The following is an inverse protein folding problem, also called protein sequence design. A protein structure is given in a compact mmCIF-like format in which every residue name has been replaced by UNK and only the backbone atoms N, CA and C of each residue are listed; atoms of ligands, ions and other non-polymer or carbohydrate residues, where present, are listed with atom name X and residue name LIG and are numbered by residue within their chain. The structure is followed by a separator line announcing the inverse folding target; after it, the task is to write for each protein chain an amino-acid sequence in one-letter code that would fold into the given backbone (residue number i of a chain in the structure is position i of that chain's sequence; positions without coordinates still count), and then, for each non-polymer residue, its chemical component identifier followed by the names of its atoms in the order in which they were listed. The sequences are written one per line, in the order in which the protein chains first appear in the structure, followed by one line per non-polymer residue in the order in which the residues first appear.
data_IF_337455128001
#
_entry.id   IF_337455128001
#
_cell.length_a   1.000
_cell.length_b   1.000
_cell.length_c   1.000
_cell.angle_alpha   90.00
_cell.angle_beta   90.00
_cell.angle_gamma   90.00
#
_symmetry.space_group_name_H-M   'P 1'
#
loop_
_entity.id
_entity.type
_entity.pdbx_description
1 polymer ?
#
# COMPACT_ATOMS: atom_id res chain seq x y z
N UNK A 1 11.48 12.88 16.49
CA UNK A 1 10.41 12.49 16.30
C UNK A 1 9.54 14.11 16.34
N UNK A 2 8.00 14.32 15.72
CA UNK A 2 7.38 15.34 16.23
C UNK A 2 6.66 14.83 17.13
N UNK A 3 6.33 15.84 18.07
CA UNK A 3 5.54 15.30 19.31
C UNK A 3 4.25 14.76 19.23
N UNK A 4 3.54 15.45 18.12
CA UNK A 4 1.85 15.24 18.35
C UNK A 4 2.04 14.78 16.58
N UNK A 5 1.85 13.36 16.62
CA UNK A 5 1.15 12.84 15.77
C UNK A 5 -0.04 12.02 15.64
N UNK A 6 -0.52 11.63 14.64
CA UNK A 6 -1.85 10.75 14.51
C UNK A 6 -1.32 9.53 14.43
N UNK A 7 -2.09 8.62 15.17
CA UNK A 7 -2.04 7.49 15.26
C UNK A 7 -1.72 6.54 14.20
N UNK A 8 -2.56 6.97 13.18
CA UNK A 8 -2.33 6.09 11.35
C UNK A 8 -1.30 6.39 11.14
N UNK A 9 -0.57 8.36 11.24
CA UNK A 9 0.90 7.87 10.65
C UNK A 9 2.10 7.65 11.17
N UNK A 10 1.36 7.80 12.67
CA UNK A 10 2.90 7.40 13.28
C UNK A 10 3.16 5.48 12.73
N UNK A 11 1.66 4.84 13.16
CA UNK A 11 1.67 3.35 12.43
C UNK A 11 2.45 3.08 11.03
N UNK A 12 1.88 4.09 10.24
CA UNK A 12 2.33 4.05 8.58
C UNK A 12 3.75 4.36 8.59
N UNK A 13 4.26 4.99 9.48
CA UNK A 13 5.96 5.19 9.48
C UNK A 13 6.73 4.37 9.99
N UNK A 14 6.26 3.42 10.93
CA UNK A 14 6.59 2.22 11.72
C UNK A 14 6.87 1.37 10.78
N UNK A 15 5.67 0.99 9.65
CA UNK A 15 5.45 0.07 8.99
C UNK A 15 6.59 0.24 7.71
N UNK A 16 6.57 1.24 7.36
CA UNK A 16 7.28 1.77 6.53
C UNK A 16 9.02 1.50 6.65
N UNK A 17 9.36 1.82 8.28
CA UNK A 17 10.66 1.89 8.69
C UNK A 17 10.75 0.50 8.75
N UNK A 18 9.73 -0.60 9.15
CA UNK A 18 10.25 -2.10 8.99
C UNK A 18 10.81 -2.36 7.66
N UNK A 19 9.98 -1.86 6.90
CA UNK A 19 9.95 -2.27 5.02
C UNK A 19 11.65 -1.76 5.06
N UNK A 20 12.36 -1.01 5.13
CA UNK A 20 13.49 -0.48 4.69
C UNK A 20 14.63 -1.52 5.58
N UNK A 21 15.59 -2.15 4.92
CA UNK A 21 15.90 -3.26 6.11
C UNK A 21 17.33 -2.39 5.45
N UNK A 22 18.78 -3.08 6.75
CA UNK A 22 20.24 -2.39 5.96
C UNK A 22 20.67 -3.30 4.97
N UNK A 23 20.54 -4.38 4.52
CA UNK A 23 20.78 -4.65 4.06
C UNK A 23 20.05 -5.19 2.52
N UNK A 24 20.65 -5.70 1.16
CA UNK A 24 20.75 -6.32 0.03
C UNK A 24 19.65 -7.38 0.02
N UNK A 25 20.09 -8.28 0.86
CA UNK A 25 18.89 -9.85 1.22
C UNK A 25 18.10 -9.52 2.64
N UNK A 26 16.99 -8.82 2.77
CA UNK A 26 16.31 -8.97 3.90
C UNK A 26 15.85 -10.36 3.90
N UNK A 27 15.22 -10.95 2.93
CA UNK A 27 14.67 -12.28 2.98
C UNK A 27 15.85 -13.59 3.83
N UNK A 28 14.88 -13.86 4.59
CA UNK A 28 15.50 -15.17 5.60
C UNK A 28 16.16 -16.31 4.94
N UNK A 29 17.35 -16.98 5.16
CA UNK A 29 17.54 -17.89 4.64
C UNK A 29 16.49 -19.04 4.42
N UNK A 30 15.63 -19.61 5.48
CA UNK A 30 14.40 -20.52 4.41
C UNK A 30 14.24 -20.15 3.24
N UNK A 31 13.75 -18.56 2.67
CA UNK A 31 13.25 -18.65 2.07
C UNK A 31 14.17 -18.75 0.88
N UNK A 32 15.19 -17.87 0.89
CA UNK A 32 16.30 -18.55 -0.37
C UNK A 32 16.50 -19.75 -0.35
N UNK A 33 16.55 -20.52 0.80
CA UNK A 33 16.27 -22.51 0.19
C UNK A 33 15.56 -22.82 -0.19
N UNK A 34 14.15 -22.41 -0.14
CA UNK A 34 13.12 -22.90 -0.63
C UNK A 34 13.31 -22.49 -1.51
N UNK A 35 13.48 -21.22 -2.29
CA UNK A 35 13.33 -20.27 -4.09
C UNK A 35 14.61 -21.05 -4.52
N UNK A 36 15.93 -21.65 -3.93
CA UNK A 36 17.01 -21.74 -4.85
C UNK A 36 17.79 -20.67 -5.66
N UNK A 37 17.23 -19.46 -5.27
CA UNK A 37 18.01 -18.16 -5.94
C UNK A 37 18.12 -17.14 -5.24
N UNK A 38 18.88 -16.57 -4.69
CA UNK A 38 19.41 -15.19 -4.24
C UNK A 38 18.05 -14.10 -3.86
N UNK A 39 17.60 -13.01 -3.17
CA UNK A 39 16.33 -13.04 -3.38
C UNK A 39 17.07 -11.43 -3.02
N UNK A 40 16.80 -11.11 -3.67
CA UNK A 40 17.40 -9.11 -3.93
C UNK A 40 16.27 -8.14 -3.95
N UNK A 41 16.26 -7.29 -2.55
CA UNK A 41 15.20 -6.34 -2.86
C UNK A 41 15.53 -5.47 -3.78
N UNK A 42 14.49 -4.91 -4.59
CA UNK A 42 14.82 -4.09 -5.85
C UNK A 42 14.81 -2.42 -5.31
N UNK A 43 14.23 -2.33 -3.87
CA UNK A 43 14.20 -1.03 -3.30
C UNK A 43 14.66 -0.74 -1.67
N UNK A 44 15.98 -1.28 -1.71
CA UNK A 44 16.20 -1.21 -0.42
C UNK A 44 17.49 -0.06 -0.07
N UNK A 45 17.79 1.19 -0.57
CA UNK A 45 18.51 2.04 -0.24
C UNK A 45 17.25 3.72 -0.27
N UNK A 46 16.55 3.70 0.64
CA UNK A 46 15.96 4.96 0.70
C UNK A 46 16.39 5.97 2.06
N UNK A 47 17.01 6.84 1.30
CA UNK A 47 17.61 7.63 2.84
C UNK A 47 16.76 8.45 3.20
N UNK A 48 16.59 9.28 4.16
CA UNK A 48 15.95 10.20 5.03
C UNK A 48 15.29 11.18 4.39
N UNK A 49 15.93 12.02 3.99
CA UNK A 49 16.23 13.34 2.93
C UNK A 49 15.69 12.94 1.77
N UNK A 50 15.78 12.02 1.26
CA UNK A 50 15.63 11.60 -0.38
C UNK A 50 13.97 11.08 -0.39
N UNK A 51 13.48 10.70 0.61
CA UNK A 51 12.43 9.09 1.04
C UNK A 51 11.00 10.38 1.49
N UNK A 52 10.14 11.11 0.82
CA UNK A 52 8.77 11.98 1.48
C UNK A 52 7.95 10.95 1.78
N UNK A 53 7.97 10.31 2.80
CA UNK A 53 7.00 9.49 3.48
C UNK A 53 5.88 9.95 4.05
N UNK A 54 5.86 11.29 3.98
CA UNK A 54 4.30 11.97 4.05
C UNK A 54 3.68 12.74 3.20
N UNK A 55 4.07 12.59 2.05
CA UNK A 55 3.48 12.49 0.53
C UNK A 55 3.09 10.86 0.68
N UNK A 56 3.55 10.05 0.74
CA UNK A 56 3.37 8.64 0.48
C UNK A 56 1.86 8.09 1.51
N UNK A 57 1.85 8.66 2.63
CA UNK A 57 0.98 8.39 3.46
C UNK A 57 -0.20 9.05 3.16
N UNK A 58 -0.10 10.71 2.40
CA UNK A 58 -1.17 11.11 1.56
C UNK A 58 -1.68 10.37 0.84
N UNK A 59 -1.25 10.10 -0.32
CA UNK A 59 -1.34 9.41 -1.75
C UNK A 59 -1.97 7.96 -0.85
N UNK A 60 -1.62 7.51 0.34
CA UNK A 60 -2.34 6.09 0.20
C UNK A 60 -3.08 6.18 1.35
N UNK A 61 -3.68 6.86 1.76
CA UNK A 61 -5.02 7.44 2.39
C UNK A 61 -5.73 7.89 1.42
N UNK A 62 -5.61 8.75 -0.12
CA UNK A 62 -6.37 9.12 -0.90
C UNK A 62 -6.80 7.93 -1.45
N UNK A 63 -5.82 6.88 -1.62
CA UNK A 63 -6.16 5.30 -2.25
C UNK A 63 -7.12 4.84 -1.92
N UNK A 64 -7.07 4.61 0.01
CA UNK A 64 -8.01 3.93 0.43
C UNK A 64 -9.15 4.75 0.70
N UNK A 65 -9.42 5.83 0.59
CA UNK A 65 -10.89 6.81 0.55
C UNK A 65 -11.47 6.32 -0.75
N UNK A 66 -10.52 6.62 -1.82
CA UNK A 66 -11.41 5.92 -3.46
C UNK A 66 -11.70 4.39 -3.75
N UNK A 67 -11.50 3.84 -2.83
CA UNK A 67 -11.42 2.44 -2.82
C UNK A 67 -13.16 2.28 -1.57
N UNK A 68 -13.15 3.19 -0.93
CA UNK A 68 -14.25 3.01 -0.52
C UNK A 68 -15.77 3.18 -0.69
N UNK A 69 -15.67 4.21 -2.18
CA UNK A 69 -16.56 4.91 -2.68
C UNK A 69 -16.99 3.96 -4.21
N UNK A 70 -16.32 2.84 -4.52
CA UNK A 70 -16.38 1.71 -5.31
C UNK A 70 -17.39 0.41 -5.21
N UNK A 71 -18.37 0.91 -3.99
CA UNK A 71 -19.66 -0.01 -3.94
C UNK A 71 -20.52 -0.42 -5.26
N UNK A 72 -20.10 -1.17 -6.13
CA UNK A 72 -20.86 -1.28 -7.47
C UNK A 72 -22.53 -0.86 -7.02
N UNK A 73 -22.90 0.04 -7.43
CA UNK A 73 -24.55 0.26 -7.72
C UNK A 73 -25.19 -0.82 -8.78
N UNK A 74 -25.16 -1.86 -8.58
CA UNK A 74 -26.17 -2.80 -9.24
C UNK A 74 -27.22 -1.80 -9.51
N UNK A 75 -27.25 -1.41 -11.28
CA UNK A 75 -28.37 -0.78 -11.58
C UNK A 75 -29.11 -2.01 -12.23
N UNK A 76 -30.20 -2.17 -11.56
CA UNK A 76 -31.46 -2.64 -12.14
C UNK A 76 -31.86 -2.46 -13.63
N UNK A 77 -31.55 -2.95 -14.47
CA UNK A 77 -32.23 -2.36 -15.83
C UNK A 77 -33.70 -2.64 -15.55
N UNK A 78 -34.76 -1.98 -15.25
CA UNK A 78 -35.75 -2.46 -15.01
C UNK A 78 -36.30 -2.71 -16.82
N UNK A 79 -36.70 -4.13 -17.21
CA UNK A 79 -37.51 -4.00 -18.01
C UNK A 79 -39.03 -3.32 -18.28
N UNK A 80 -38.75 -2.38 -18.41
CA UNK A 80 -40.65 -1.91 -18.81
C UNK A 80 -41.15 -1.47 -19.89
N UNK A 81 -42.05 -1.69 -20.60
CA UNK A 81 -42.19 -1.35 -21.95
C UNK A 81 -42.04 -2.09 -23.08
N UNK A 82 -42.64 -3.45 -23.72
CA UNK A 82 -42.34 -3.98 -24.51
C UNK A 82 -43.46 -4.44 -24.81
N UNK A 83 -44.78 -3.56 -24.84
CA UNK A 83 -46.25 -3.74 -25.78
C UNK A 83 -46.73 -2.16 -26.01
N UNK A 84 -46.75 -2.55 -26.88
CA UNK A 84 -47.69 -1.70 -28.22
C UNK A 84 -46.76 -0.47 -29.08
N UNK A 85 -46.82 -2.05 -30.20
CA UNK A 85 -47.32 -1.88 -31.52
C UNK A 85 -47.69 -2.95 -32.63
#
# INVERSE_FOLDING_TARGET
MARNKEKELKEFLIASRKKIGPSITKAPFWAVRKKGKRILEKKQKRHWKQSELGLEFKRARKRQAGKRVKGKKHFKKSRYNRERR
#
